data_IF_383001975089
#
_entry.id   IF_383001975089
#
_cell.length_a   1.000
_cell.length_b   1.000
_cell.length_c   1.000
_cell.angle_alpha   90.00
_cell.angle_beta   90.00
_cell.angle_gamma   90.00
#
_symmetry.space_group_name_H-M   'P 1'
#
loop_
_entity.id
_entity.type
_entity.pdbx_description
1 polymer ?
#
# COMPACT_ATOMS: atom_id res chain seq x y z
N UNK A 1 8.03 21.18 6.71
CA UNK A 1 8.24 19.64 7.97
C UNK A 1 7.61 18.96 6.31
N UNK A 2 9.14 17.56 6.41
CA UNK A 2 8.47 16.59 5.54
C UNK A 2 8.09 15.72 5.92
N UNK A 3 8.02 15.15 7.26
CA UNK A 3 7.11 14.03 8.18
C UNK A 3 5.64 13.80 7.44
N UNK A 4 5.16 12.86 7.36
CA UNK A 4 5.53 11.48 7.53
C UNK A 4 6.42 10.79 6.75
N UNK A 5 7.37 10.65 7.02
CA UNK A 5 8.62 9.74 6.68
C UNK A 5 8.42 8.49 5.65
N UNK A 6 9.16 7.90 4.59
CA UNK A 6 9.15 6.79 3.76
C UNK A 6 10.69 5.95 3.57
N UNK A 7 11.62 6.56 3.61
CA UNK A 7 12.95 6.54 3.93
C UNK A 7 13.76 7.80 4.80
N UNK A 8 14.97 7.25 4.79
CA UNK A 8 15.90 8.67 5.09
C UNK A 8 16.00 9.80 3.87
N UNK A 9 15.17 10.94 3.84
CA UNK A 9 15.73 12.07 3.75
C UNK A 9 14.50 12.30 2.57
N UNK A 10 13.70 10.81 2.52
CA UNK A 10 12.33 11.13 1.60
C UNK A 10 10.91 11.19 2.37
N UNK A 11 10.25 12.09 2.11
CA UNK A 11 9.04 12.14 3.04
C UNK A 11 8.20 11.11 1.81
N UNK A 12 6.99 10.46 3.18
CA UNK A 12 6.28 9.51 2.72
C UNK A 12 4.76 10.14 1.80
N UNK A 13 4.93 10.97 1.77
CA UNK A 13 3.75 11.72 0.73
C UNK A 13 4.53 12.37 -0.67
N UNK A 14 5.54 12.23 -0.77
CA UNK A 14 6.42 12.40 -2.23
C UNK A 14 6.43 10.91 -2.55
N UNK A 15 7.10 9.87 -1.69
CA UNK A 15 6.93 8.58 -1.99
C UNK A 15 5.48 8.07 -2.60
N UNK A 16 4.30 7.92 -1.73
CA UNK A 16 3.55 7.84 -2.51
C UNK A 16 3.07 8.68 -3.43
N UNK A 17 3.23 9.92 -3.85
CA UNK A 17 2.57 10.17 -5.07
C UNK A 17 3.20 10.09 -5.95
N UNK A 18 4.92 10.17 -6.13
CA UNK A 18 5.75 9.41 -6.82
C UNK A 18 5.07 7.94 -7.20
N UNK A 19 5.38 7.05 -6.44
CA UNK A 19 5.00 5.91 -6.73
C UNK A 19 3.39 5.77 -7.61
N UNK A 20 2.41 6.77 -7.29
CA UNK A 20 1.64 6.94 -8.39
C UNK A 20 1.89 7.68 -9.83
N UNK A 21 2.25 8.48 -9.80
CA UNK A 21 2.80 9.29 -11.07
C UNK A 21 4.14 8.50 -11.31
N UNK A 22 5.07 7.55 -11.30
CA UNK A 22 5.69 6.46 -12.66
C UNK A 22 4.74 5.67 -13.08
N UNK A 23 3.41 5.21 -12.21
CA UNK A 23 2.65 4.22 -13.21
C UNK A 23 1.61 5.24 -14.29
N UNK A 24 1.04 6.16 -13.82
CA UNK A 24 0.28 7.55 -14.79
C UNK A 24 0.78 7.24 -16.14
N UNK A 25 0.43 7.12 -17.41
CA UNK A 25 0.38 6.80 -18.53
C UNK A 25 0.91 5.55 -18.76
N UNK A 26 1.45 4.79 -17.97
CA UNK A 26 2.65 3.43 -18.49
C UNK A 26 1.16 2.20 -18.30
N UNK A 27 -0.06 2.60 -16.79
CA UNK A 27 -0.99 1.49 -17.18
C UNK A 27 -1.89 1.86 -17.80
N UNK A 28 -1.81 1.21 -19.45
CA UNK A 28 -3.04 0.90 -20.17
C UNK A 28 -3.65 0.54 -19.70
N UNK A 29 -5.34 1.55 -20.46
CA UNK A 29 -6.67 1.11 -19.92
C UNK A 29 -7.40 0.15 -20.08
N UNK A 30 -6.58 -0.68 -21.03
CA UNK A 30 -6.64 -2.05 -20.83
C UNK A 30 -6.93 -3.25 -19.74
N UNK A 31 -5.93 -2.72 -18.99
CA UNK A 31 -5.36 -2.84 -17.45
C UNK A 31 -6.93 -3.17 -16.68
N UNK A 32 -6.73 -1.36 -16.74
CA UNK A 32 -8.52 -1.15 -15.67
C UNK A 32 -9.96 -1.68 -16.16
N UNK A 33 -9.75 -2.38 -17.33
CA UNK A 33 -10.93 -3.00 -18.22
C UNK A 33 -10.92 -4.48 -17.31
N UNK A 34 -9.41 -4.82 -17.62
CA UNK A 34 -9.51 -6.57 -17.11
C UNK A 34 -10.50 -6.53 -15.74
N UNK A 35 -9.54 -5.45 -14.54
CA UNK A 35 -9.78 -5.82 -13.60
C UNK A 35 -11.77 -5.51 -13.39
N UNK A 36 -12.19 -5.00 -13.97
CA UNK A 36 -13.65 -4.55 -13.63
C UNK A 36 -14.18 -5.77 -14.12
N UNK A 37 -13.79 -6.32 -15.37
CA UNK A 37 -14.23 -7.61 -16.20
C UNK A 37 -14.06 -8.78 -15.29
N UNK A 38 -13.10 -9.07 -14.48
CA UNK A 38 -12.33 -10.14 -13.58
C UNK A 38 -13.60 -9.92 -12.06
N UNK A 39 -14.01 -8.90 -11.89
CA UNK A 39 -14.76 -8.84 -10.68
C UNK A 39 -16.11 -8.58 -11.06
N UNK A 40 -16.68 -8.47 -12.26
CA UNK A 40 -17.61 -8.29 -12.41
C UNK A 40 -18.32 -10.39 -12.60
N UNK A 41 -17.23 -10.89 -12.65
CA UNK A 41 -17.72 -12.70 -12.44
C UNK A 41 -17.76 -12.58 -10.77
N UNK A 42 -17.98 -11.89 -10.00
CA UNK A 42 -18.04 -12.42 -8.90
C UNK A 42 -19.27 -11.40 -8.50
N UNK A 43 -19.99 -10.93 -8.88
CA UNK A 43 -20.81 -9.59 -8.43
C UNK A 43 -20.24 -8.31 -7.70
N UNK A 44 -18.93 -8.18 -8.74
CA UNK A 44 -17.98 -6.79 -7.63
C UNK A 44 -18.31 -5.85 -9.30
N UNK A 45 -19.30 -4.83 -9.09
CA UNK A 45 -19.14 -4.26 -10.09
C UNK A 45 -18.60 -2.59 -9.91
N UNK A 46 -17.58 -2.51 -10.63
CA UNK A 46 -17.07 -1.12 -10.93
C UNK A 46 -17.40 -1.07 -12.00
N UNK A 47 -17.24 0.59 -12.21
CA UNK A 47 -17.41 1.09 -13.62
C UNK A 47 -15.58 1.71 -13.76
N UNK A 48 -15.19 1.83 -14.91
CA UNK A 48 -13.86 2.20 -15.01
C UNK A 48 -13.15 3.35 -14.49
N UNK A 49 -13.52 4.17 -14.08
CA UNK A 49 -13.32 5.58 -13.24
C UNK A 49 -13.57 5.02 -11.75
N UNK A 50 -14.12 4.21 -11.22
CA UNK A 50 -13.98 3.55 -9.75
C UNK A 50 -12.41 2.84 -9.73
N UNK A 51 -12.67 1.93 -10.46
CA UNK A 51 -11.67 0.74 -11.08
C UNK A 51 -10.11 1.98 -10.90
N UNK A 52 -10.20 3.08 -11.60
CA UNK A 52 -8.82 3.78 -11.32
C UNK A 52 -8.65 4.58 -10.55
N UNK A 53 -9.69 5.12 -9.79
CA UNK A 53 -9.69 5.66 -8.53
C UNK A 53 -8.94 4.59 -7.47
N UNK A 54 -9.85 3.36 -7.36
CA UNK A 54 -9.58 2.50 -6.28
C UNK A 54 -7.60 2.06 -6.76
N UNK A 55 -7.40 1.71 -7.99
CA UNK A 55 -6.10 1.62 -8.41
C UNK A 55 -4.92 2.71 -7.90
N UNK A 56 -5.63 4.25 -8.12
CA UNK A 56 -4.82 5.21 -7.52
C UNK A 56 -4.44 4.90 -6.20
N UNK A 57 -5.49 4.83 -5.66
CA UNK A 57 -5.63 5.35 -3.76
C UNK A 57 -4.95 3.67 -3.46
N UNK A 58 -5.11 2.75 -3.59
CA UNK A 58 -4.06 1.43 -3.06
C UNK A 58 -2.42 2.48 -3.34
N UNK A 59 -2.56 2.47 -5.01
CA UNK A 59 -0.75 2.93 -5.17
C UNK A 59 -0.58 4.00 -4.19
N UNK A 60 -1.02 4.95 -3.91
CA UNK A 60 -0.64 6.16 -2.96
C UNK A 60 -0.86 5.40 -1.44
N UNK A 61 -1.39 4.82 -1.00
CA UNK A 61 -1.89 4.30 0.46
C UNK A 61 -1.28 3.05 1.02
N UNK A 62 -0.43 2.06 -0.23
CA UNK A 62 0.02 1.15 0.42
C UNK A 62 0.87 0.96 1.36
N UNK A 63 1.71 2.11 1.54
CA UNK A 63 2.60 2.85 2.24
C UNK A 63 1.92 3.39 3.80
N UNK A 64 0.66 3.66 3.99
CA UNK A 64 0.17 4.19 5.04
C UNK A 64 0.93 3.68 6.76
N UNK A 65 1.29 2.54 6.82
CA UNK A 65 1.50 1.86 7.72
C UNK A 65 2.98 2.48 8.09
N UNK A 66 3.67 3.20 7.90
CA UNK A 66 5.36 3.71 7.88
C UNK A 66 4.62 4.78 8.53
N UNK A 67 3.36 5.74 8.45
CA UNK A 67 2.92 6.58 9.66
C UNK A 67 2.77 6.24 10.99
N UNK A 68 2.89 4.92 11.37
CA UNK A 68 3.49 4.18 12.41
C UNK A 68 4.18 5.30 13.36
N UNK A 69 3.37 5.37 14.82
CA UNK A 69 4.50 6.37 15.52
C UNK A 69 5.68 5.85 16.17
N UNK A 70 6.13 4.50 15.94
CA UNK A 70 7.26 3.73 15.77
C UNK A 70 8.00 3.84 14.79
N UNK A 71 8.08 4.40 13.39
CA UNK A 71 8.18 4.24 12.48
C UNK A 71 8.73 6.13 13.03
N UNK A 72 7.81 6.59 12.25
CA UNK A 72 8.09 8.02 12.61
C UNK A 72 9.00 8.75 13.82
N UNK A 73 9.46 8.16 15.21
CA UNK A 73 9.78 8.68 16.24
C UNK A 73 11.35 8.23 15.98
N UNK A 74 11.81 7.75 14.65
CA UNK A 74 12.94 7.24 14.51
C UNK A 74 14.03 8.25 13.84
N UNK A 75 13.21 9.44 13.08
CA UNK A 75 13.52 10.51 12.50
C UNK A 75 13.42 12.06 12.89
N UNK A 76 13.78 12.91 12.53
CA UNK A 76 13.77 14.56 12.77
C UNK A 76 12.54 14.70 11.53
N UNK A 77 12.30 15.98 11.67
CA UNK A 77 11.17 16.62 10.72
C UNK A 77 11.47 16.57 9.33
N UNK A 78 12.48 16.22 9.23
CA UNK A 78 13.53 16.70 7.63
C UNK A 78 13.80 15.39 6.99
N UNK A 79 13.16 14.12 7.83
CA UNK A 79 13.33 12.75 7.13
C UNK A 79 15.31 12.25 7.79
N UNK A 80 15.78 12.84 8.25
CA UNK A 80 16.94 12.57 9.09
C UNK A 80 17.21 11.28 10.16
N UNK A 81 17.41 10.13 9.92
CA UNK A 81 17.58 9.41 11.03
C UNK A 81 18.13 9.68 12.78
N UNK A 82 17.40 9.63 13.45
CA UNK A 82 17.88 10.44 14.59
C UNK A 82 18.97 8.96 15.25
N UNK A 83 18.97 8.07 14.46
CA UNK A 83 19.99 6.73 14.86
C UNK A 83 20.29 5.93 13.80
N UNK A 84 21.33 5.28 13.64
CA UNK A 84 21.79 4.70 12.82
C UNK A 84 20.86 3.48 12.18
N UNK A 85 20.18 2.64 12.90
CA UNK A 85 19.63 1.63 12.69
C UNK A 85 17.87 2.11 12.49
N UNK A 86 17.72 2.86 11.34
CA UNK A 86 16.02 2.75 11.57
C UNK A 86 15.57 1.40 10.73
N UNK A 87 14.28 1.00 10.74
CA UNK A 87 13.36 0.22 10.01
C UNK A 87 11.62 0.49 10.41
N UNK A 88 11.69 -0.19 9.15
CA UNK A 88 9.91 0.07 8.85
C UNK A 88 9.42 -1.57 8.88
N UNK A 89 10.32 -2.31 9.76
CA UNK A 89 9.76 -3.67 9.34
C UNK A 89 7.85 -3.63 9.85
N UNK A 90 7.28 -4.68 9.46
CA UNK A 90 5.88 -5.03 9.69
C UNK A 90 5.04 -3.57 8.94
N UNK A 91 5.52 -2.71 8.90
CA UNK A 91 4.53 -1.53 7.96
C UNK A 91 3.01 -2.16 7.45
N UNK A 92 3.58 -3.33 6.21
CA UNK A 92 2.64 -3.64 5.63
C UNK A 92 1.10 -3.87 6.84
N UNK A 93 1.02 -4.37 7.83
CA UNK A 93 0.11 -4.47 8.94
C UNK A 93 -0.37 -3.60 8.81
N UNK A 94 0.28 -2.14 9.39
CA UNK A 94 -1.24 -0.78 9.81
C UNK A 94 -1.01 -0.48 8.17
N UNK A 95 -0.92 -0.48 7.63
CA UNK A 95 -1.40 -0.12 5.80
C UNK A 95 -2.81 -1.31 5.68
N UNK A 96 -2.31 -2.48 6.23
CA UNK A 96 -3.57 -3.32 6.05
C UNK A 96 -4.70 -3.10 6.92
N UNK A 97 -4.45 -2.64 8.01
CA UNK A 97 -5.57 -2.53 9.10
C UNK A 97 -6.20 -1.23 8.75
N UNK A 98 -5.31 0.18 8.01
CA UNK A 98 -6.21 0.83 7.75
C UNK A 98 -7.37 0.51 6.19
N UNK A 99 -6.93 -0.24 5.68
CA UNK A 99 -7.83 -0.65 4.61
C UNK A 99 -8.92 -1.55 5.06
N UNK A 100 -8.25 -2.49 5.59
CA UNK A 100 -9.58 -3.33 6.87
C UNK A 100 -10.55 -2.26 7.41
N UNK A 101 -10.00 -1.52 7.87
CA UNK A 101 -11.14 -0.93 8.84
C UNK A 101 -11.49 0.37 8.34
N UNK A 102 -10.83 1.53 7.88
CA UNK A 102 -11.48 2.44 7.33
C UNK A 102 -10.89 2.99 5.65
N UNK A 103 -11.04 2.16 5.25
CA UNK A 103 -11.02 2.53 3.67
C UNK A 103 -12.89 1.94 3.69
N UNK A 104 -13.15 3.05 2.65
CA UNK A 104 -14.33 3.05 1.75
C UNK A 104 -14.61 3.44 0.57
N UNK A 105 -14.63 2.09 0.18
CA UNK A 105 -14.93 2.45 -1.64
C UNK A 105 -16.18 3.11 -2.03
N UNK A 106 -16.61 3.76 -2.92
CA UNK A 106 -17.96 4.46 -2.37
C UNK A 106 -18.74 4.07 -3.54
N UNK A 107 -19.74 4.08 -3.09
CA UNK A 107 -20.87 3.87 -4.56
C UNK A 107 -20.67 2.05 -4.73
N UNK A 108 -19.56 0.97 -3.97
CA UNK A 108 -20.07 -0.43 -4.33
C UNK A 108 -20.69 -0.95 -3.03
N UNK A 109 -21.42 -2.30 -4.07
CA UNK A 109 -22.50 -2.68 -3.15
C UNK A 109 -22.10 -3.66 -2.52
N UNK A 110 -20.97 -4.15 -3.19
CA UNK A 110 -19.94 -5.24 -2.36
C UNK A 110 -18.66 -4.35 -1.96
N UNK A 111 -18.79 -3.30 -1.04
CA UNK A 111 -17.44 -2.56 -0.64
C UNK A 111 -16.57 -3.51 0.14
N UNK A 112 -17.06 -4.30 1.44
CA UNK A 112 -16.25 -5.34 1.86
C UNK A 112 -15.39 -6.72 0.99
N UNK A 113 -16.04 -6.89 -0.06
CA UNK A 113 -15.13 -7.80 -1.06
C UNK A 113 -13.74 -6.77 -1.55
N UNK A 114 -13.89 -5.81 -1.72
CA UNK A 114 -13.05 -4.99 -2.53
C UNK A 114 -12.21 -4.20 -1.15
N UNK A 115 -12.57 -4.43 0.10
CA UNK A 115 -11.61 -3.74 0.86
C UNK A 115 -10.36 -5.00 1.63
N UNK A 116 -11.51 -6.37 1.20
CA UNK A 116 -10.95 -7.54 1.51
C UNK A 116 -9.96 -8.07 0.04
N UNK A 117 -9.78 -7.21 -0.73
CA UNK A 117 -9.17 -7.38 -1.94
C UNK A 117 -7.56 -6.52 -1.74
N UNK A 118 -8.42 -4.96 -1.75
CA UNK A 118 -6.88 -4.13 -1.30
C UNK A 118 -6.08 -4.75 0.20
N UNK A 119 -6.51 -4.86 1.20
CA UNK A 119 -5.92 -5.49 1.93
C UNK A 119 -5.30 -6.43 1.88
N UNK A 120 -5.54 -7.26 1.01
CA UNK A 120 -4.54 -8.67 0.55
C UNK A 120 -3.68 -8.28 -0.54
N UNK A 121 -3.76 -7.24 -0.66
CA UNK A 121 -2.95 -6.73 -1.95
C UNK A 121 -1.73 -5.90 -1.06
N UNK A 122 -1.78 -5.09 -0.04
CA UNK A 122 -1.29 -3.98 0.81
C UNK A 122 -0.47 -5.70 1.80
N UNK A 123 -1.09 -6.57 2.07
CA UNK A 123 -0.36 -7.44 2.96
C UNK A 123 0.74 -8.31 2.59
N UNK A 124 0.51 -8.10 0.73
CA UNK A 124 1.78 -9.24 0.30
C UNK A 124 2.26 -8.13 -0.67
N UNK A 125 2.24 -7.19 -0.41
CA UNK A 125 3.34 -5.70 -1.17
C UNK A 125 4.92 -6.61 -1.16
N UNK A 126 5.21 -7.39 -0.11
CA UNK A 126 6.58 -7.30 0.66
C UNK A 126 6.38 -8.80 0.51
N UNK A 127 5.76 -9.59 -0.46
CA UNK A 127 5.81 -11.08 -0.65
C UNK A 127 7.56 -11.77 -0.65
N UNK A 128 7.83 -10.95 -1.30
CA UNK A 128 9.39 -11.17 -1.29
C UNK A 128 9.96 -11.53 -0.21
N UNK A 129 9.98 -10.99 0.93
CA UNK A 129 10.33 -10.84 2.11
C UNK A 129 9.80 -11.63 3.30
N UNK A 130 8.65 -11.23 3.02
CA UNK A 130 7.23 -11.74 4.07
C UNK A 130 6.32 -11.89 3.37
N UNK A 131 5.65 -13.16 4.01
CA UNK A 131 3.75 -13.78 3.26
C UNK A 131 3.30 -13.91 4.72
N UNK A 132 1.83 -13.43 4.09
CA UNK A 132 0.52 -13.35 4.89
C UNK A 132 0.74 -14.64 6.21
N UNK A 133 1.12 -15.92 5.49
CA UNK A 133 1.17 -17.30 6.62
C UNK A 133 2.48 -17.17 7.84
N UNK A 134 3.09 -15.69 7.48
CA UNK A 134 4.33 -15.78 9.13
C UNK A 134 3.33 -14.89 9.66
N UNK A 135 2.12 -14.02 9.45
CA UNK A 135 1.31 -13.52 10.92
C UNK A 135 0.39 -14.80 11.78
N UNK A 136 0.66 -14.21 12.79
CA UNK A 136 -0.26 -15.68 13.67
C UNK A 136 -1.28 -14.91 13.89
N UNK A 137 -2.55 -15.39 14.33
CA UNK A 137 -3.90 -14.74 14.12
C UNK A 137 -4.07 -14.59 15.40
N UNK A 138 -3.09 -14.53 17.26
CA UNK A 138 -3.40 -14.91 18.22
C UNK A 138 -2.34 -14.02 18.89
N UNK A 139 -1.30 -13.83 18.14
CA UNK A 139 0.10 -12.93 18.44
C UNK A 139 0.66 -11.95 17.69
N UNK A 140 1.42 -10.76 17.71
CA UNK A 140 1.83 -9.89 17.02
C UNK A 140 3.13 -10.70 16.39
N UNK A 141 3.23 -10.31 15.44
CA UNK A 141 5.40 -11.11 15.15
C UNK A 141 6.27 -10.77 16.27
N UNK A 142 7.18 -11.20 16.35
CA UNK A 142 8.46 -11.19 17.21
C UNK A 142 9.14 -9.61 17.18
N UNK A 143 9.38 -8.87 18.08
CA UNK A 143 9.84 -7.54 18.53
C UNK A 143 8.76 -6.52 17.33
N UNK A 144 7.55 -6.77 17.17
CA UNK A 144 6.35 -5.70 16.96
C UNK A 144 6.32 -4.56 18.23
N UNK A 145 6.23 -3.46 17.96
CA UNK A 145 6.01 -2.60 19.30
C UNK A 145 4.42 -1.87 18.95
N UNK A 146 3.46 -1.69 19.10
CA UNK A 146 2.10 -1.38 19.21
C UNK A 146 2.32 0.23 18.42
N UNK A 147 3.01 0.31 18.94
CA UNK A 147 3.46 2.16 18.23
C UNK A 147 3.68 2.23 16.96
N UNK A 148 4.01 0.87 15.98
CA UNK A 148 3.89 0.34 14.36
C UNK A 148 2.39 0.63 14.19
N UNK A 149 1.34 0.42 14.88
CA UNK A 149 0.07 0.56 14.42
C UNK A 149 -1.28 1.33 14.96
N UNK A 150 -0.55 2.18 15.71
CA UNK A 150 -0.78 4.16 15.96
C UNK A 150 -0.52 4.86 14.82
N UNK A 151 -1.64 5.31 13.92
CA UNK A 151 -1.32 5.73 13.28
C UNK A 151 -2.02 6.88 12.81
N UNK A 152 -2.71 7.57 13.82
CA UNK A 152 -3.71 8.52 14.01
C UNK A 152 -2.77 10.13 14.06
N UNK A 153 -1.80 9.84 14.53
CA UNK A 153 -0.86 11.23 14.77
C UNK A 153 -0.48 11.38 13.12
N UNK A 154 0.25 10.68 12.80
CA UNK A 154 0.87 11.15 11.12
C UNK A 154 0.35 10.57 10.15
N UNK A 155 -0.29 9.57 10.13
CA UNK A 155 -1.33 9.36 9.50
C UNK A 155 -2.35 10.29 8.88
N UNK A 156 -3.02 10.84 9.99
CA UNK A 156 -3.88 12.05 9.62
C UNK A 156 -3.42 13.34 9.24
N UNK A 157 -1.95 13.22 9.02
CA UNK A 157 -1.30 14.28 8.51
C UNK A 157 -0.61 14.28 6.87
N UNK A 158 -0.56 12.85 6.88
CA UNK A 158 -0.76 11.75 5.08
C UNK A 158 -2.00 12.17 4.74
N UNK A 159 -2.93 11.62 5.38
CA UNK A 159 -4.10 12.19 4.66
C UNK A 159 -4.67 13.49 4.04
N UNK A 160 -4.19 14.32 5.20
CA UNK A 160 -4.70 15.99 5.33
C UNK A 160 -3.72 16.20 3.72
N UNK A 161 -2.40 16.25 3.40
CA UNK A 161 -1.77 16.03 2.61
C UNK A 161 -2.29 15.70 1.20
N UNK A 162 -2.49 15.01 0.98
CA UNK A 162 -2.82 14.21 -0.05
C UNK A 162 -4.20 13.77 -0.33
N UNK A 163 -5.24 15.30 0.35
CA UNK A 163 -6.03 15.86 0.06
C UNK A 163 -6.44 16.10 -1.91
N UNK A 164 -7.02 15.96 -2.51
CA UNK A 164 -6.70 16.30 -3.96
C UNK A 164 -6.33 15.37 -5.14
N UNK A 165 -5.15 14.63 -4.18
CA UNK A 165 -4.54 13.39 -5.15
C UNK A 165 -5.59 12.12 -4.68
N UNK A 166 -5.54 11.73 -3.95
CA UNK A 166 -7.04 10.87 -2.78
C UNK A 166 -8.41 11.29 -3.61
N UNK A 167 -9.36 10.53 -3.75
CA UNK A 167 -10.43 10.06 -4.41
C UNK A 167 -11.68 11.28 -3.80
N UNK A 168 -10.98 10.74 -1.91
CA UNK A 168 -11.82 10.80 -1.07
C UNK A 168 -11.54 11.56 -0.16
N UNK A 169 -11.97 12.58 1.36
CA UNK A 169 -11.70 12.66 2.73
C UNK A 169 -12.18 11.26 3.47
N UNK A 170 -10.78 10.45 3.81
CA UNK A 170 -10.88 9.61 4.70
C UNK A 170 -10.04 9.57 5.65
N UNK A 171 -10.23 8.75 6.91
CA UNK A 171 -10.05 8.90 8.38
C UNK A 171 -8.87 8.41 8.64
N UNK A 172 -7.95 7.80 9.50
CA UNK A 172 -7.46 7.37 10.45
C UNK A 172 -7.19 7.29 11.77
N UNK A 173 -7.31 6.24 12.21
CA UNK A 173 -7.58 6.06 13.66
C UNK A 173 -6.02 5.30 14.15
N UNK A 174 -5.87 4.88 15.36
CA UNK A 174 -5.32 4.23 16.05
C UNK A 174 -5.64 2.77 16.05
N UNK A 175 -5.07 1.89 15.66
CA UNK A 175 -5.19 0.15 15.98
C UNK A 175 -5.08 -0.54 17.18
N UNK A 176 -5.66 -1.64 17.29
CA UNK A 176 -4.77 -2.32 18.63
C UNK A 176 -4.93 -3.91 17.94
N UNK A 177 -4.64 -4.78 19.46
CA UNK A 177 -4.20 -5.92 18.75
C UNK A 177 -5.59 -6.60 18.09
N UNK A 178 -6.98 -6.35 19.11
CA UNK A 178 -8.51 -6.65 18.42
C UNK A 178 -8.16 -6.53 17.11
N UNK A 179 -7.92 -5.41 16.21
CA UNK A 179 -8.33 -5.21 15.23
C UNK A 179 -7.16 -5.71 13.92
N UNK A 180 -6.43 -6.08 15.00
CA UNK A 180 -5.22 -7.17 14.15
C UNK A 180 -5.89 -9.08 14.52
N UNK A 181 -6.16 -8.88 15.00
CA UNK A 181 -7.05 -10.34 15.64
C UNK A 181 -7.90 -10.55 14.34
N UNK A 182 -9.14 -9.43 14.41
CA UNK A 182 -10.08 -9.37 13.84
C UNK A 182 -9.98 -9.70 12.16
N UNK A 183 -8.88 -8.46 12.00
CA UNK A 183 -8.50 -9.11 10.57
C UNK A 183 -7.56 -10.27 9.93
N UNK A 184 -6.69 -10.58 10.64
CA UNK A 184 -6.01 -11.97 10.22
C UNK A 184 -7.04 -13.04 10.63
N UNK A 185 -8.03 -13.17 11.54
CA UNK A 185 -8.87 -14.04 11.68
C UNK A 185 -10.12 -14.31 10.59
N UNK A 186 -10.41 -12.93 10.31
CA UNK A 186 -11.29 -13.33 9.19
C UNK A 186 -10.83 -13.87 8.16
N UNK A 187 -9.20 -13.45 7.67
CA UNK A 187 -8.54 -14.34 6.49
C UNK A 187 -8.52 -15.31 6.58
N UNK A 188 -8.42 -16.22 7.56
CA UNK A 188 -8.00 -17.36 8.36
C UNK A 188 -9.06 -18.04 8.12
N UNK A 189 -10.17 -17.21 7.92
CA UNK A 189 -11.28 -18.45 7.70
C UNK A 189 -12.04 -18.37 6.12
N UNK A 190 -11.49 -17.39 5.38
CA UNK A 190 -12.11 -17.03 4.15
C UNK A 190 -11.26 -17.89 3.27
N UNK A 191 -12.57 -18.59 2.10
CA UNK A 191 -11.54 -19.24 1.39
C UNK A 191 -12.43 -18.65 -0.52
N UNK A 192 -13.22 -18.05 -0.18
CA UNK A 192 -13.49 -17.63 -1.51
C UNK A 192 -12.57 -17.55 -2.64
N UNK A 193 -13.01 -17.73 -4.03
CA UNK A 193 -12.13 -17.77 -5.06
C UNK A 193 -12.00 -16.23 -5.45
N UNK A 194 -12.77 -15.17 -5.08
CA UNK A 194 -12.36 -13.77 -5.67
C UNK A 194 -11.60 -12.90 -4.94
N UNK A 195 -10.84 -13.93 -3.84
CA UNK A 195 -9.87 -13.28 -2.75
C UNK A 195 -8.03 -13.19 -3.98
N UNK A 196 -8.41 -14.44 -4.90
CA UNK A 196 -7.03 -14.27 -5.19
C UNK A 196 -7.05 -13.07 -6.81
N UNK A 197 -8.55 -12.49 -6.64
CA UNK A 197 -8.43 -11.42 -7.53
C UNK A 197 -7.12 -10.29 -7.33
N UNK A 198 -7.26 -10.18 -5.82
CA UNK A 198 -6.30 -9.43 -4.87
C UNK A 198 -4.50 -9.09 -6.00
N UNK A 199 -4.09 -9.72 -6.56
CA UNK A 199 -2.96 -9.45 -7.61
C UNK A 199 -3.43 -8.46 -8.27
N UNK A 200 -4.68 -8.12 -8.64
CA UNK A 200 -4.55 -7.24 -10.06
C UNK A 200 -4.90 -5.43 -9.02
N UNK A 201 -4.65 -5.49 -8.26
CA UNK A 201 -4.26 -4.65 -7.18
C UNK A 201 -2.79 -4.36 -6.46
N UNK A 202 -2.65 -5.85 -6.16
CA UNK A 202 -0.74 -6.00 -6.03
C UNK A 202 -0.04 -5.72 -7.25
N UNK A 203 -0.52 -5.84 -7.93
CA UNK A 203 0.49 -5.38 -9.22
C UNK A 203 1.10 -3.73 -9.66
N UNK A 204 0.36 -3.22 -9.37
CA UNK A 204 0.49 -1.81 -9.52
C UNK A 204 1.16 -1.45 -8.00
N UNK A 205 0.80 -1.61 -7.47
CA UNK A 205 1.38 -1.28 -5.78
C UNK A 205 3.07 -1.55 -6.58
N UNK A 206 3.16 -2.74 -6.32
CA UNK A 206 4.49 -3.63 -6.31
C UNK A 206 5.50 -2.71 -7.85
N UNK A 207 4.64 -2.39 -8.90
CA UNK A 207 5.26 -1.58 -9.83
C UNK A 207 5.81 -0.02 -9.61
N UNK A 208 4.46 0.59 -9.25
CA UNK A 208 4.57 1.78 -8.64
C UNK A 208 5.34 2.16 -6.96
N UNK A 209 5.94 1.74 -6.55
CA UNK A 209 6.85 1.22 -5.27
C UNK A 209 8.22 1.27 -6.06
N UNK A 210 8.62 -0.48 -6.54
CA UNK A 210 9.67 -0.67 -6.95
C UNK A 210 10.25 1.03 -8.35
N UNK A 211 9.62 1.29 -9.02
CA UNK A 211 9.68 2.16 -9.63
C UNK A 211 10.38 3.87 -9.12
N UNK A 212 9.55 3.78 -7.84
CA UNK A 212 9.94 4.98 -7.54
C UNK A 212 10.95 5.42 -6.34
N UNK A 213 11.03 3.95 -5.81
CA UNK A 213 11.99 4.11 -4.88
C UNK A 213 13.56 3.52 -5.92
N UNK A 214 13.52 3.14 -6.89
CA UNK A 214 14.54 3.10 -7.84
C UNK A 214 14.98 4.59 -7.77
N UNK A 215 14.21 5.76 -8.36
CA UNK A 215 14.37 6.90 -9.06
C UNK A 215 15.14 7.95 -7.87
N UNK A 216 14.45 7.48 -6.55
CA UNK A 216 14.97 8.49 -6.18
C UNK A 216 16.40 8.13 -4.86
N UNK A 217 16.84 6.27 -5.49
CA UNK A 217 17.96 5.67 -4.52
C UNK A 217 18.77 6.00 -6.08
N UNK A 218 18.48 6.56 -7.35
CA UNK A 218 19.58 6.49 -8.72
C UNK A 218 20.34 7.32 -8.72
N UNK A 219 21.17 7.94 -7.27
CA UNK A 219 21.99 8.68 -6.96
C UNK A 219 23.01 7.42 -7.25
N UNK A 220 22.97 6.07 -7.05
CA UNK A 220 23.78 5.27 -7.16
C UNK A 220 23.35 3.88 -7.84
N UNK A 221 23.36 3.01 -8.96
CA UNK A 221 23.24 2.01 -9.35
C UNK A 221 21.83 1.16 -9.14
N UNK A 222 21.24 1.29 -11.05
CA UNK A 222 20.01 0.37 -11.11
C UNK A 222 20.22 -1.31 -10.59
N UNK A 223 19.31 -1.72 -9.61
CA UNK A 223 19.48 -2.75 -9.90
C UNK A 223 18.83 -3.63 -11.14
N UNK A 224 19.33 -5.22 -11.72
CA UNK A 224 18.75 -5.57 -12.96
C UNK A 224 17.02 -5.50 -13.21
N UNK A 225 16.52 -6.13 -11.96
CA UNK A 225 15.12 -6.37 -12.40
C UNK A 225 14.37 -4.81 -12.72
N UNK A 226 14.84 -3.85 -12.20
CA UNK A 226 14.13 -2.51 -12.36
C UNK A 226 14.65 -1.75 -13.60
N UNK A 227 15.94 -2.39 -14.19
CA UNK A 227 16.13 -1.86 -15.68
C UNK A 227 14.71 -2.71 -16.31
N UNK A 228 15.17 -4.62 -16.22
CA UNK A 228 13.89 -5.03 -17.05
C UNK A 228 12.61 -4.05 -16.88
N UNK A 229 11.99 -3.93 -15.95
CA UNK A 229 10.58 -3.46 -15.79
C UNK A 229 10.85 -2.16 -16.49
N UNK A 230 11.73 -0.69 -16.15
CA UNK A 230 11.70 0.01 -16.94
C UNK A 230 11.96 -0.51 -18.26
N UNK A 231 12.33 -0.95 -19.08
CA UNK A 231 12.29 -1.23 -20.76
C UNK A 231 10.78 -1.90 -21.35
N UNK A 232 10.80 -2.95 -20.06
CA UNK A 232 9.18 -3.21 -20.74
C UNK A 232 8.11 -2.25 -20.79
N UNK A 233 8.09 -1.26 -20.00
CA UNK A 233 7.32 -0.13 -19.93
C UNK A 233 7.32 0.78 -21.19
N UNK A 234 8.59 1.27 -21.78
CA UNK A 234 9.01 2.63 -22.17
C UNK A 234 8.85 1.46 -23.93
N UNK A 235 8.65 0.45 -23.93
CA UNK A 235 8.16 -0.03 -25.18
C UNK A 235 9.41 -1.10 -25.54
N UNK A 236 10.37 -0.85 -25.23
CA UNK A 236 11.48 -1.86 -25.37
C UNK A 236 11.97 -3.31 -25.34
N UNK A 237 12.09 -3.65 -26.79
CA UNK A 237 12.48 -4.66 -26.64
C UNK A 237 13.67 -5.38 -25.83
N UNK A 238 13.64 -6.28 -25.07
CA UNK A 238 15.13 -6.98 -24.34
C UNK A 238 14.98 -8.34 -24.57
N UNK A 239 15.98 -8.82 -25.87
CA UNK A 239 16.55 -9.94 -26.38
C UNK A 239 18.17 -10.16 -25.63
#
# INVERSE_FOLDING_TARGET
>A
MIKPCAYEKQGLIDHAIGSYRVLDGKISESYYKIISRRLERYGIVLDLNGVKEIVKDVVVLHDMGKAGEYYQNQFDDNCNPLKSNFSFIYHELGSALFFYNDYEPIDVEKAEEVKSLLTLAVLNHLNAIRVISDYLVNKFPDNFDERMIKLNKYGSIMLQNLRGVISKSLKVRDYTFDDYHDMLYAFSKKSDKYLKLYNLFLAPIMLGDNLDSSLVRNNGSKTRFVRILEGELNGGSTI
#
